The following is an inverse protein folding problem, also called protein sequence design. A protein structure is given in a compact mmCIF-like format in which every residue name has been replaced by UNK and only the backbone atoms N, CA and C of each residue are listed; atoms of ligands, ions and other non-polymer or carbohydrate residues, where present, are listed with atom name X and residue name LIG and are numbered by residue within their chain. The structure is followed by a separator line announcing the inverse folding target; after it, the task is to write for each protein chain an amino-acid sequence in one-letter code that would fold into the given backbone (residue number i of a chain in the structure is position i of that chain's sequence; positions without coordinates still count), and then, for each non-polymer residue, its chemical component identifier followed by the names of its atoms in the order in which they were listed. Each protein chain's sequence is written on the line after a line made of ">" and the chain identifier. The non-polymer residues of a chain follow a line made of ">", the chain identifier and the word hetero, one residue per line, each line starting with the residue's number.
data_IF_631423843718
#
_entry.id   IF_631423843718
#
_cell.length_a   1.000
_cell.length_b   1.000
_cell.length_c   1.000
_cell.angle_alpha   90.00
_cell.angle_beta   90.00
_cell.angle_gamma   90.00
#
_symmetry.space_group_name_H-M   'P 1'
#
loop_
_entity.id
_entity.type
_entity.pdbx_description
1 polymer ?
#
# COMPACT_ATOMS: atom_id res chain seq x y z
N UNK A 1 0.22 10.38 5.86
CA UNK A 1 0.29 10.40 4.73
C UNK A 1 -0.79 11.46 3.86
N UNK A 2 -1.13 12.37 3.33
CA UNK A 2 -1.48 12.77 2.29
C UNK A 2 -2.55 12.89 1.66
N UNK A 3 -3.12 13.03 1.34
CA UNK A 3 -4.46 12.87 0.87
C UNK A 3 -5.16 14.05 -0.40
N UNK A 4 -4.89 13.75 -1.40
CA UNK A 4 -4.72 15.39 -2.70
C UNK A 4 -6.39 15.07 -3.25
N UNK A 5 -6.98 16.24 -2.89
CA UNK A 5 -8.38 16.27 -3.47
C UNK A 5 -8.50 16.55 -4.88
N UNK A 6 -9.23 15.96 -5.87
CA UNK A 6 -8.93 16.68 -6.95
C UNK A 6 -10.48 16.59 -7.91
N UNK A 7 -11.84 16.44 -6.65
CA UNK A 7 -13.06 16.88 -6.92
C UNK A 7 -12.77 18.78 -7.32
N UNK A 8 -13.21 18.91 -8.59
CA UNK A 8 -13.33 20.13 -8.90
C UNK A 8 -14.87 20.92 -8.55
N UNK A 9 -15.41 20.49 -8.07
CA UNK A 9 -16.51 20.88 -7.27
C UNK A 9 -16.47 21.00 -5.83
N UNK A 10 -14.89 20.71 -5.17
CA UNK A 10 -14.81 20.87 -3.49
C UNK A 10 -14.20 21.99 -3.79
N UNK A 11 -14.29 23.32 -2.97
CA UNK A 11 -13.55 24.28 -1.93
C UNK A 11 -11.95 24.10 -2.25
N UNK A 12 -11.70 22.07 -2.07
CA UNK A 12 -10.27 21.97 -1.19
C UNK A 12 -9.82 21.40 -3.00
N UNK A 13 -10.50 21.06 -4.12
CA UNK A 13 -9.63 21.21 -5.10
C UNK A 13 -8.34 21.24 -5.27
N UNK A 14 -7.39 20.32 -5.86
CA UNK A 14 -6.22 20.67 -6.03
C UNK A 14 -4.89 20.50 -4.67
N UNK A 15 -5.42 20.76 -3.56
CA UNK A 15 -4.59 20.82 -2.21
C UNK A 15 -4.88 19.33 -1.62
N UNK A 16 -3.64 19.27 -0.54
CA UNK A 16 -3.77 17.98 0.30
C UNK A 16 -4.04 18.41 1.78
N UNK A 17 -4.25 17.47 2.49
CA UNK A 17 -4.14 17.49 3.30
C UNK A 17 -3.96 16.09 4.26
N UNK A 18 -3.92 16.21 5.82
CA UNK A 18 -3.19 15.18 6.15
C UNK A 18 -4.90 14.36 6.24
N UNK A 19 -4.41 12.66 6.55
CA UNK A 19 -5.45 11.94 6.31
C UNK A 19 -5.37 10.01 6.27
N UNK A 20 -6.24 9.47 5.85
CA UNK A 20 -5.63 8.20 5.75
C UNK A 20 -7.66 7.70 5.19
N UNK A 21 -7.57 6.46 4.34
CA UNK A 21 -8.55 5.65 3.99
C UNK A 21 -9.08 5.08 5.93
N UNK A 22 -10.28 5.28 5.74
CA UNK A 22 -11.40 4.41 6.87
C UNK A 22 -11.23 3.33 6.62
N UNK A 23 -12.08 2.90 5.21
CA UNK A 23 -12.80 2.11 4.93
C UNK A 23 -13.10 1.87 3.47
N UNK A 24 -12.96 0.34 3.19
CA UNK A 24 -12.64 -0.11 1.51
C UNK A 24 -14.20 -0.23 1.47
N UNK A 25 -14.63 0.37 -0.01
CA UNK A 25 -15.92 -0.29 -0.49
C UNK A 25 -16.90 0.02 0.75
N UNK A 26 -17.25 1.44 0.46
CA UNK A 26 -18.40 2.17 1.68
C UNK A 26 -19.40 0.96 2.03
N UNK A 27 -20.20 0.71 0.76
CA UNK A 27 -21.69 0.07 0.76
C UNK A 27 -21.49 -1.34 0.83
N UNK A 28 -20.18 -2.29 0.95
CA UNK A 28 -19.75 -3.98 0.76
C UNK A 28 -20.16 -4.01 -0.73
N UNK A 29 -20.12 -3.47 -1.65
CA UNK A 29 -20.61 -4.01 -3.25
C UNK A 29 -19.53 -4.74 -3.94
N UNK A 30 -18.71 -4.96 -3.38
CA UNK A 30 -17.03 -5.35 -4.17
C UNK A 30 -16.62 -3.60 -5.55
N UNK A 31 -17.41 -2.71 -5.26
CA UNK A 31 -17.28 -2.00 -6.68
C UNK A 31 -17.82 -0.55 -6.09
N UNK A 32 -17.74 -0.20 -4.44
CA UNK A 32 -18.36 1.53 -4.19
C UNK A 32 -16.96 2.22 -3.68
N UNK A 33 -16.92 3.61 -3.72
CA UNK A 33 -15.76 4.11 -3.20
C UNK A 33 -15.35 3.82 -2.17
N UNK A 34 -14.12 3.51 -1.52
CA UNK A 34 -13.42 3.87 -0.40
C UNK A 34 -13.66 5.56 0.12
N UNK A 35 -13.79 5.27 1.28
CA UNK A 35 -14.08 6.38 2.59
C UNK A 35 -12.60 6.35 3.33
N UNK A 36 -12.20 8.27 3.33
CA UNK A 36 -11.01 8.78 3.51
C UNK A 36 -11.80 9.67 4.06
N UNK A 37 -10.58 9.97 5.06
CA UNK A 37 -11.02 11.25 6.58
C UNK A 37 -9.68 12.19 6.21
N UNK A 38 -9.92 13.64 6.07
CA UNK A 38 -9.01 14.31 6.08
C UNK A 38 -9.28 15.21 7.02
N UNK A 39 -8.02 15.77 7.63
CA UNK A 39 -7.82 17.43 8.38
C UNK A 39 -7.39 18.62 7.83
N UNK A 40 -9.02 19.38 7.52
CA UNK A 40 -8.79 20.28 7.02
C UNK A 40 -8.70 21.73 8.02
N UNK A 41 -8.74 22.91 7.58
CA UNK A 41 -8.53 24.08 8.44
C UNK A 41 -9.76 24.33 9.85
N UNK A 42 -10.89 23.83 9.09
CA UNK A 42 -12.13 23.68 9.70
C UNK A 42 -12.50 22.36 10.14
N UNK A 43 -11.90 21.42 10.96
CA UNK A 43 -11.60 20.37 11.49
C UNK A 43 -11.73 19.16 10.28
N UNK A 44 -12.30 17.76 11.05
CA UNK A 44 -12.09 16.36 10.14
C UNK A 44 -13.06 16.91 9.47
N UNK A 45 -12.82 16.10 7.96
CA UNK A 45 -13.88 15.80 6.79
C UNK A 45 -13.23 14.54 6.33
N UNK A 46 -14.90 14.32 5.88
CA UNK A 46 -14.70 12.72 4.99
C UNK A 46 -14.91 13.25 3.50
N UNK A 47 -14.44 12.03 2.89
CA UNK A 47 -14.12 12.65 1.53
C UNK A 47 -13.69 10.98 0.65
N UNK A 48 -14.68 10.85 -0.34
CA UNK A 48 -14.84 9.47 -1.00
C UNK A 48 -13.61 9.48 -2.06
N UNK A 49 -12.95 8.33 -2.18
CA UNK A 49 -11.85 7.85 -3.07
C UNK A 49 -12.10 8.54 -4.85
N UNK A 50 -13.63 8.81 -5.07
CA UNK A 50 -14.33 9.02 -6.06
C UNK A 50 -13.46 11.15 -6.32
N UNK A 51 -13.39 11.63 -5.02
CA UNK A 51 -13.32 13.17 -4.94
C UNK A 51 -11.43 13.35 -4.65
N UNK A 52 -10.56 12.53 -4.82
CA UNK A 52 -9.33 12.46 -4.51
C UNK A 52 -8.49 11.52 -5.69
N UNK A 53 -7.40 11.88 -5.40
CA UNK A 53 -6.01 11.07 -6.17
C UNK A 53 -5.69 9.91 -5.49
N UNK A 54 -6.20 9.37 -5.34
CA UNK A 54 -6.18 7.49 -4.95
C UNK A 54 -4.77 7.07 -4.97
N UNK A 55 -4.29 6.94 -6.52
CA UNK A 55 -2.87 6.79 -6.73
C UNK A 55 -1.74 7.44 -5.88
N UNK A 56 -1.99 8.70 -5.97
CA UNK A 56 -0.96 9.33 -5.05
C UNK A 56 -0.90 9.04 -3.47
N UNK A 57 -1.99 8.53 -2.73
CA UNK A 57 -2.09 8.19 -1.81
C UNK A 57 -1.78 7.09 -1.17
N UNK A 58 -1.67 5.64 -1.97
CA UNK A 58 -1.45 4.20 -2.19
C UNK A 58 -0.28 4.00 -2.92
N UNK A 59 0.77 5.37 -3.23
CA UNK A 59 2.30 5.03 -3.89
C UNK A 59 2.81 5.47 -2.74
N UNK A 60 2.35 6.45 -1.98
CA UNK A 60 3.10 7.08 -0.84
C UNK A 60 2.99 5.37 0.57
N UNK A 61 2.19 4.99 0.80
CA UNK A 61 1.88 3.83 1.21
C UNK A 61 3.12 2.98 0.69
N UNK A 62 3.16 2.77 -0.43
CA UNK A 62 4.00 1.86 -0.96
C UNK A 62 5.51 1.79 -0.37
N UNK A 63 5.60 3.04 -0.54
CA UNK A 63 7.12 3.84 -0.27
C UNK A 63 7.40 3.86 0.88
N UNK A 64 6.51 3.91 1.88
CA UNK A 64 6.37 3.63 3.44
C UNK A 64 6.82 2.19 3.59
N UNK A 65 6.28 1.32 3.02
CA UNK A 65 6.45 0.12 2.91
C UNK A 65 8.00 -0.29 2.73
N UNK A 66 8.25 0.13 1.16
CA UNK A 66 9.87 -0.22 0.34
C UNK A 66 10.58 0.44 1.59
N UNK A 67 10.44 1.26 1.81
CA UNK A 67 11.64 1.84 2.96
C UNK A 67 11.70 0.69 4.35
N UNK A 68 10.69 0.51 4.86
CA UNK A 68 10.58 -0.39 5.91
C UNK A 68 11.51 -1.75 5.80
N UNK A 69 10.69 -2.21 4.61
CA UNK A 69 11.75 -3.43 4.04
C UNK A 69 13.11 -3.50 4.08
N UNK A 70 13.83 -2.30 3.62
CA UNK A 70 15.03 -1.61 2.92
C UNK A 70 15.47 -2.52 1.95
N UNK A 71 14.46 -3.09 0.69
CA UNK A 71 15.00 -3.52 -0.28
C UNK A 71 13.64 -3.21 -1.32
N UNK A 72 14.46 -3.29 -2.38
CA UNK A 72 13.37 -2.83 -3.83
C UNK A 72 12.98 -4.24 -4.95
N UNK A 73 12.07 -3.71 -5.63
CA UNK A 73 11.79 -4.62 -7.05
C UNK A 73 12.85 -4.83 -7.36
N UNK A 74 13.28 -6.00 -8.04
CA UNK A 74 14.41 -6.24 -8.38
C UNK A 74 15.57 -7.10 -7.82
N UNK A 75 15.70 -6.77 -6.23
CA UNK A 75 16.23 -6.87 -5.49
C UNK A 75 16.67 -8.79 -5.15
N UNK A 76 17.58 -9.44 -4.94
CA UNK A 76 17.95 -10.39 -4.45
C UNK A 76 18.05 -10.29 -2.71
N UNK A 77 17.17 -11.43 -1.84
CA UNK A 77 16.88 -11.27 -0.88
C UNK A 77 16.73 -12.89 0.25
N UNK A 78 17.33 -12.61 1.31
CA UNK A 78 16.95 -14.11 1.71
C UNK A 78 15.96 -13.16 2.95
N UNK A 79 14.58 -13.82 3.18
CA UNK A 79 13.73 -13.96 3.95
C UNK A 79 13.85 -14.49 5.60
N UNK A 80 14.30 -13.12 6.34
CA UNK A 80 14.37 -13.48 7.85
C UNK A 80 13.31 -13.49 8.95
N UNK A 81 12.02 -13.16 8.17
CA UNK A 81 11.26 -13.29 8.97
C UNK A 81 9.61 -13.04 7.74
N UNK A 82 9.18 -14.34 7.46
CA UNK A 82 8.04 -14.76 6.33
C UNK A 82 6.90 -13.23 6.74
N UNK A 83 6.11 -13.21 7.97
CA UNK A 83 5.33 -12.50 8.42
C UNK A 83 3.62 -13.72 7.89
N UNK A 84 2.91 -12.96 7.67
CA UNK A 84 1.84 -14.04 7.05
C UNK A 84 1.61 -13.94 5.50
N UNK A 85 1.07 -14.61 4.61
CA UNK A 85 1.42 -15.17 3.65
C UNK A 85 0.63 -16.29 2.77
N UNK A 86 1.33 -16.62 1.37
CA UNK A 86 1.29 -18.00 0.92
C UNK A 86 2.21 -18.11 0.38
N UNK A 87 2.28 -19.82 -0.43
CA UNK A 87 3.71 -19.86 -1.13
C UNK A 87 3.35 -21.04 -1.33
N UNK A 88 3.78 -21.26 -3.11
CA UNK A 88 3.71 -22.78 -3.76
C UNK A 88 4.54 -23.92 -2.97
N UNK A 89 4.00 -24.94 -3.31
CA UNK A 89 4.58 -25.96 -3.09
C UNK A 89 5.92 -26.34 -3.37
N UNK A 90 6.76 -25.96 -2.31
CA UNK A 90 8.74 -26.34 -2.68
C UNK A 90 9.10 -25.35 -2.36
N UNK A 91 8.50 -24.02 -2.50
CA UNK A 91 9.10 -22.60 -2.10
C UNK A 91 9.76 -22.78 -0.93
N UNK A 92 10.87 -22.20 -0.85
CA UNK A 92 12.08 -22.71 0.63
C UNK A 92 12.42 -21.27 0.98
N UNK A 93 11.89 -20.84 2.12
CA UNK A 93 12.56 -19.70 2.65
C UNK A 93 13.91 -19.41 2.56
N UNK A 94 14.70 -20.31 3.01
CA UNK A 94 16.03 -20.23 3.65
C UNK A 94 17.18 -20.28 2.37
N UNK A 95 16.85 -20.14 1.34
CA UNK A 95 17.23 -19.79 0.23
C UNK A 95 16.99 -18.27 -0.93
N UNK A 96 17.79 -17.82 -1.04
CA UNK A 96 17.93 -16.55 -1.99
C UNK A 96 16.48 -16.64 -2.89
N UNK A 97 15.55 -15.02 -2.49
CA UNK A 97 14.55 -14.98 -3.53
C UNK A 97 14.72 -13.67 -4.19
N UNK A 98 14.03 -13.46 -5.53
CA UNK A 98 14.01 -12.31 -6.02
C UNK A 98 12.83 -11.57 -5.80
N UNK A 99 12.80 -10.38 -5.24
CA UNK A 99 11.48 -9.50 -5.01
C UNK A 99 11.05 -9.15 -6.66
N UNK A 100 9.81 -9.25 -6.87
CA UNK A 100 9.04 -9.18 -8.14
C UNK A 100 7.59 -8.09 -8.19
N UNK A 101 7.59 -7.67 -6.31
CA UNK A 101 6.69 -6.63 -6.52
C UNK A 101 6.35 -6.50 -4.58
N UNK A 102 6.19 -5.58 -4.87
CA UNK A 102 5.78 -4.46 -3.22
C UNK A 102 4.58 -3.48 -3.05
N UNK A 103 3.17 -3.73 -2.98
CA UNK A 103 2.11 -3.07 -2.81
C UNK A 103 1.56 -2.41 -1.64
N UNK A 104 0.86 -1.63 -1.72
CA UNK A 104 0.67 -0.13 -0.67
C UNK A 104 0.01 -0.83 0.49
N UNK A 105 -0.13 -2.15 0.39
CA UNK A 105 -1.02 -3.34 2.02
C UNK A 105 0.43 -3.25 2.66
N UNK A 106 1.67 -3.37 1.90
CA UNK A 106 3.23 -4.10 2.63
C UNK A 106 2.75 -5.75 2.19
N UNK A 107 2.13 -6.01 1.03
CA UNK A 107 2.91 -7.71 0.77
C UNK A 107 4.24 -7.14 -0.62
N UNK A 108 4.70 -8.31 0.03
CA UNK A 108 5.78 -8.28 -1.25
C UNK A 108 5.81 -9.70 -1.68
N UNK A 109 5.77 -9.75 -3.05
CA UNK A 109 5.76 -10.91 -4.10
C UNK A 109 7.48 -11.41 -4.56
N UNK A 110 7.91 -12.81 -4.30
CA UNK A 110 8.81 -12.95 -4.64
C UNK A 110 8.62 -14.29 -5.86
N UNK A 111 9.42 -14.02 -6.58
CA UNK A 111 10.00 -14.72 -8.02
C UNK A 111 8.74 -14.90 -8.91
N UNK A 112 7.70 -14.10 -9.17
CA UNK A 112 6.87 -14.19 -9.87
C UNK A 112 5.76 -14.78 -9.67
N UNK A 113 5.57 -14.43 -8.27
CA UNK A 113 4.42 -14.98 -7.77
C UNK A 113 4.73 -16.44 -7.03
N UNK A 114 5.59 -17.07 -6.87
CA UNK A 114 5.98 -18.22 -6.33
C UNK A 114 5.38 -18.07 -4.67
N UNK A 115 5.99 -16.88 -4.04
CA UNK A 115 5.24 -16.82 -2.62
C UNK A 115 4.96 -15.23 -2.58
N UNK A 116 4.13 -14.89 -1.53
CA UNK A 116 3.97 -13.50 -1.17
C UNK A 116 3.43 -12.94 -0.50
N UNK A 117 4.02 -12.86 0.76
CA UNK A 117 4.27 -12.03 2.15
C UNK A 117 3.70 -11.08 2.85
N UNK A 118 2.66 -10.44 3.82
CA UNK A 118 3.08 -9.29 4.25
C UNK A 118 4.19 -8.88 5.55
N UNK A 119 4.75 -7.80 5.13
CA UNK A 119 5.71 -7.23 5.72
C UNK A 119 6.75 -8.07 6.80
N UNK A 120 7.28 -8.58 5.15
CA UNK A 120 8.37 -9.78 6.00
C UNK A 120 9.74 -8.83 6.53
N UNK A 121 10.68 -9.51 6.89
CA UNK A 121 11.60 -8.70 7.02
C UNK A 121 12.31 -9.38 6.28
N UNK A 122 13.39 -8.92 5.72
CA UNK A 122 14.54 -9.52 4.66
C UNK A 122 15.94 -8.93 4.95
N UNK A 123 16.86 -9.52 4.13
CA UNK A 123 18.35 -9.03 3.80
C UNK A 123 18.69 -9.14 2.62
N UNK A 124 19.20 -8.01 2.09
CA UNK A 124 19.74 -8.17 0.66
C UNK A 124 20.97 -9.01 0.74
N UNK A 125 20.94 -9.33 -0.58
CA UNK A 125 22.41 -10.28 -0.70
C UNK A 125 23.36 -9.47 -1.96
#
# INVERSE_FOLDING_TARGET
>A
MKVKVIDPQSPYCGQEFEGGCLYYDINHTGSSPDLFQIKTPEGERRILSTSIDVEHYWNQRRDEHIKKLGANVGDTVLITRSGGGSFKQGFDLLKPHKITGINSSGYVEFDNGEATTFRPDVKVI
#
